data_IF_845135272348
#
_entry.id   IF_845135272348
#
_cell.length_a   1.000
_cell.length_b   1.000
_cell.length_c   1.000
_cell.angle_alpha   90.00
_cell.angle_beta   90.00
_cell.angle_gamma   90.00
#
_symmetry.space_group_name_H-M   'P 1'
#
loop_
_entity.id
_entity.type
_entity.pdbx_description
1 polymer ?
#
# COMPACT_ATOMS: atom_id res chain seq x y z
N UNK A 1 4.25 -73.88 30.37
CA UNK A 1 5.29 -74.37 29.08
C UNK A 1 4.23 -74.38 28.21
N UNK A 2 4.42 -73.80 26.60
CA UNK A 2 5.85 -73.37 25.99
C UNK A 2 6.05 -71.87 26.11
N UNK A 3 7.66 -71.80 26.19
CA UNK A 3 8.46 -70.97 25.85
C UNK A 3 8.57 -70.50 24.37
N UNK A 4 8.25 -69.13 23.70
CA UNK A 4 8.71 -68.41 22.80
C UNK A 4 9.98 -67.58 22.51
N UNK A 5 10.63 -68.64 21.75
CA UNK A 5 12.40 -67.98 21.83
C UNK A 5 12.23 -66.20 21.49
N UNK A 6 13.33 -65.62 22.63
CA UNK A 6 13.71 -64.34 21.97
C UNK A 6 14.64 -64.57 21.58
N UNK A 7 14.71 -63.93 20.09
CA UNK A 7 15.75 -63.52 19.28
C UNK A 7 16.33 -62.56 19.28
N UNK A 8 17.32 -61.94 20.05
CA UNK A 8 18.23 -60.55 20.21
C UNK A 8 18.94 -60.81 18.90
N UNK A 9 18.58 -59.69 17.64
CA UNK A 9 19.02 -59.31 16.59
C UNK A 9 19.73 -58.21 16.97
N UNK A 10 21.28 -58.51 17.05
CA UNK A 10 22.46 -57.32 17.59
C UNK A 10 22.10 -55.88 16.39
N UNK A 11 21.88 -54.92 17.14
CA UNK A 11 21.66 -53.48 16.87
C UNK A 11 23.00 -52.76 16.36
N UNK A 12 23.76 -53.67 15.29
CA UNK A 12 24.88 -52.50 14.94
C UNK A 12 24.26 -51.12 14.41
N UNK A 13 24.99 -50.37 15.15
CA UNK A 13 24.78 -48.96 15.03
C UNK A 13 25.68 -49.06 14.35
N UNK A 14 25.18 -48.75 12.63
CA UNK A 14 26.27 -48.36 11.14
C UNK A 14 26.64 -46.78 12.06
N UNK A 15 27.64 -46.16 12.20
CA UNK A 15 28.42 -44.70 12.22
C UNK A 15 28.87 -44.38 10.53
N UNK A 16 27.51 -43.82 9.94
CA UNK A 16 27.11 -43.17 8.72
C UNK A 16 27.68 -42.10 9.12
N UNK A 17 28.92 -41.49 8.23
CA UNK A 17 29.10 -39.88 8.30
C UNK A 17 27.81 -39.12 7.90
N UNK A 18 27.60 -37.85 8.67
CA UNK A 18 26.61 -36.84 8.44
C UNK A 18 26.85 -36.43 6.77
N UNK A 19 25.47 -36.10 6.01
CA UNK A 19 26.04 -36.16 4.36
C UNK A 19 26.57 -34.28 4.71
N UNK A 20 27.25 -33.87 3.27
CA UNK A 20 27.92 -32.45 3.69
C UNK A 20 26.13 -31.44 3.64
N UNK A 21 26.57 -30.57 4.20
CA UNK A 21 25.80 -29.74 4.44
C UNK A 21 25.31 -28.88 3.23
N UNK A 22 24.23 -29.12 2.50
CA UNK A 22 23.59 -28.45 1.11
C UNK A 22 23.78 -26.65 1.53
N UNK A 23 25.04 -25.79 1.22
CA UNK A 23 24.73 -24.86 0.79
C UNK A 23 23.55 -23.99 0.25
N UNK A 24 22.59 -23.89 1.29
CA UNK A 24 21.59 -22.67 0.68
C UNK A 24 22.03 -21.62 0.01
N UNK A 25 21.89 -21.60 -1.33
CA UNK A 25 21.57 -20.47 -2.65
C UNK A 25 21.94 -19.06 -1.39
N UNK A 26 22.52 -18.07 -1.22
CA UNK A 26 22.22 -17.03 -1.08
C UNK A 26 21.06 -16.22 -1.42
N UNK A 27 20.10 -15.85 -0.85
CA UNK A 27 19.44 -14.77 -1.46
C UNK A 27 19.85 -14.09 -2.59
N UNK A 28 19.58 -14.34 -3.55
CA UNK A 28 20.25 -13.36 -4.68
C UNK A 28 19.04 -12.16 -4.31
N UNK A 29 19.40 -11.02 -3.47
CA UNK A 29 19.53 -9.54 -3.97
C UNK A 29 18.75 -9.22 -5.23
N UNK A 30 17.92 -10.07 -5.99
CA UNK A 30 17.37 -9.51 -6.91
C UNK A 30 16.11 -8.65 -7.22
N UNK A 31 16.07 -7.86 -7.33
CA UNK A 31 14.56 -6.81 -7.66
C UNK A 31 14.13 -6.55 -6.59
N UNK A 32 14.14 -5.31 -5.63
CA UNK A 32 13.04 -4.97 -4.72
C UNK A 32 11.71 -4.50 -5.92
N UNK A 33 10.66 -5.69 -5.58
CA UNK A 33 9.38 -5.55 -6.87
C UNK A 33 8.76 -3.81 -6.90
N UNK A 34 9.63 -3.07 -7.63
CA UNK A 34 9.19 -1.80 -7.85
C UNK A 34 8.18 -2.21 -9.32
N UNK A 35 6.72 -2.34 -8.78
CA UNK A 35 5.83 -2.46 -9.23
C UNK A 35 5.71 -0.96 -9.84
N UNK A 36 5.81 -1.16 -11.38
CA UNK A 36 5.89 0.10 -11.87
C UNK A 36 4.21 1.00 -11.99
N UNK A 37 3.92 2.36 -11.25
CA UNK A 37 3.14 2.84 -11.29
C UNK A 37 2.08 3.15 -12.19
N UNK A 38 1.13 3.42 -12.43
CA UNK A 38 0.84 3.63 -13.40
C UNK A 38 0.93 4.60 -14.46
N UNK A 39 0.85 4.24 -15.41
CA UNK A 39 1.57 5.24 -16.48
C UNK A 39 1.03 5.35 -17.80
N UNK A 40 -0.78 5.44 -17.72
CA UNK A 40 -1.66 5.32 -18.63
C UNK A 40 -2.01 6.61 -19.71
N UNK A 41 -1.12 7.64 -19.19
CA UNK A 41 -0.70 8.98 -19.87
C UNK A 41 -2.05 10.15 -19.59
N UNK A 42 -2.61 10.02 -18.42
CA UNK A 42 -3.48 11.35 -17.79
C UNK A 42 -3.86 10.48 -16.00
N UNK A 43 -3.88 11.95 -15.47
CA UNK A 43 -4.14 11.45 -14.27
C UNK A 43 -5.29 10.85 -13.80
N UNK A 44 -6.27 10.94 -14.46
CA UNK A 44 -7.48 10.21 -14.10
C UNK A 44 -7.69 8.82 -13.47
N UNK A 45 -6.91 8.52 -15.25
CA UNK A 45 -6.86 6.93 -15.57
C UNK A 45 -5.80 6.18 -14.33
N UNK A 46 -4.69 7.36 -14.22
CA UNK A 46 -3.81 6.49 -13.27
C UNK A 46 -4.21 6.32 -11.96
N UNK A 47 -4.44 7.64 -10.99
CA UNK A 47 -5.64 7.41 -9.78
C UNK A 47 -6.79 6.64 -10.36
N UNK A 48 -7.15 6.47 -11.25
CA UNK A 48 -8.30 5.23 -11.10
C UNK A 48 -7.66 3.48 -10.57
N UNK A 49 -6.40 3.27 -10.93
CA UNK A 49 -5.74 2.55 -11.49
C UNK A 49 -5.02 2.00 -9.76
N UNK A 50 -4.37 3.47 -9.68
CA UNK A 50 -4.30 2.97 -8.15
C UNK A 50 -5.53 3.04 -7.18
N UNK A 51 -6.77 3.90 -6.58
CA UNK A 51 -7.54 3.35 -6.32
C UNK A 51 -8.13 2.29 -6.04
N UNK A 52 -8.59 1.38 -7.53
CA UNK A 52 -8.49 0.24 -7.53
C UNK A 52 -7.86 -0.87 -6.91
N UNK A 53 -6.49 -0.73 -7.18
CA UNK A 53 -5.46 -1.24 -6.68
C UNK A 53 -5.41 -1.43 -5.18
N UNK A 54 -5.39 -0.37 -4.34
CA UNK A 54 -5.79 -0.21 -3.42
C UNK A 54 -7.13 -1.00 -2.60
N UNK A 55 -8.09 -0.86 -3.18
CA UNK A 55 -9.37 -1.74 -2.85
C UNK A 55 -9.25 -3.29 -3.17
N UNK A 56 -8.50 -3.65 -4.00
CA UNK A 56 -8.08 -4.47 -4.09
C UNK A 56 -7.13 -5.44 -3.07
N UNK A 57 -6.23 -4.46 -2.81
CA UNK A 57 -5.13 -5.01 -1.48
C UNK A 57 -5.85 -4.97 0.04
N UNK A 58 -6.55 -4.11 -0.23
CA UNK A 58 -7.74 -4.30 1.42
C UNK A 58 -8.66 -5.61 1.01
N UNK A 59 -9.13 -5.58 0.37
CA UNK A 59 -10.28 -6.84 -0.11
C UNK A 59 -9.71 -8.09 0.01
N UNK A 60 -8.65 -8.30 -0.14
CA UNK A 60 -7.81 -9.47 -0.34
C UNK A 60 -8.31 -10.27 1.19
N UNK A 61 -7.56 -11.23 0.72
CA UNK A 61 -7.28 -12.18 2.32
C UNK A 61 -5.92 -11.69 3.38
N UNK A 62 -5.38 -11.49 2.74
CA UNK A 62 -3.97 -10.47 3.37
C UNK A 62 -4.64 -9.63 4.05
N UNK A 63 -4.90 -8.50 3.28
CA UNK A 63 -5.14 -7.11 3.33
C UNK A 63 -6.32 -7.21 4.63
N UNK A 64 -7.49 -7.94 4.59
CA UNK A 64 -8.45 -8.00 5.74
C UNK A 64 -7.50 -8.73 7.02
N UNK A 65 -6.47 -9.74 6.84
CA UNK A 65 -6.12 -10.32 8.17
C UNK A 65 -5.31 -8.50 8.68
N UNK A 66 -4.35 -7.86 7.50
CA UNK A 66 -3.78 -6.93 8.44
C UNK A 66 -4.69 -5.86 8.83
N UNK A 67 -5.77 -5.96 8.40
CA UNK A 67 -6.89 -4.65 9.04
C UNK A 67 -7.40 -5.09 10.18
N UNK A 68 -7.55 -6.49 10.70
CA UNK A 68 -7.98 -7.25 11.74
C UNK A 68 -7.25 -6.34 13.06
N UNK A 69 -5.58 -7.37 12.56
CA UNK A 69 -4.63 -6.66 13.75
C UNK A 69 -4.26 -5.48 13.55
N UNK A 70 -4.23 -4.31 12.85
CA UNK A 70 -3.92 -3.40 13.00
C UNK A 70 -5.34 -2.51 13.74
N UNK A 71 -6.03 -2.58 13.63
CA UNK A 71 -7.34 -2.19 14.49
C UNK A 71 -7.20 -2.71 15.93
N UNK A 72 -7.36 -4.34 16.32
CA UNK A 72 -7.64 -5.08 17.42
C UNK A 72 -6.69 -4.17 18.11
N UNK A 73 -5.40 -4.30 17.80
CA UNK A 73 -4.23 -4.03 18.47
C UNK A 73 -3.78 -2.41 18.80
N UNK A 74 -3.52 -2.01 17.31
CA UNK A 74 -3.12 -0.37 17.21
C UNK A 74 -3.38 0.50 18.36
N UNK A 75 -4.91 0.12 19.10
CA UNK A 75 -5.42 1.22 19.87
C UNK A 75 -4.54 1.06 21.72
N UNK A 76 -3.77 0.02 21.30
CA UNK A 76 -3.35 -0.43 22.89
C UNK A 76 -2.01 -0.41 22.66
N UNK A 77 -1.12 -0.43 21.42
CA UNK A 77 0.77 -0.71 21.46
C UNK A 77 1.07 0.53 20.74
N UNK A 78 2.05 1.19 21.46
CA UNK A 78 2.56 2.35 20.91
C UNK A 78 3.37 2.13 19.64
N UNK A 79 4.56 0.93 19.73
CA UNK A 79 5.11 0.01 18.81
C UNK A 79 4.36 -0.07 16.98
N UNK A 80 3.10 -0.26 17.27
CA UNK A 80 1.99 -0.57 16.45
C UNK A 80 1.66 0.77 15.59
N UNK A 81 0.94 1.22 16.38
CA UNK A 81 0.74 3.04 15.64
C UNK A 81 2.09 3.32 14.90
N UNK A 82 3.30 3.67 15.55
CA UNK A 82 4.47 3.95 14.39
C UNK A 82 4.68 3.13 13.25
N UNK A 83 4.27 1.90 13.66
CA UNK A 83 5.03 0.94 12.25
C UNK A 83 3.78 1.25 11.34
N UNK A 84 2.31 1.57 11.95
CA UNK A 84 1.30 1.65 10.87
C UNK A 84 1.56 2.97 10.22
N UNK A 85 2.13 4.47 10.90
CA UNK A 85 1.98 5.25 10.04
C UNK A 85 3.55 5.06 9.49
N UNK A 86 4.01 4.37 9.82
CA UNK A 86 5.80 4.68 8.75
C UNK A 86 5.22 3.44 7.27
N UNK A 87 4.13 2.37 7.10
CA UNK A 87 3.80 1.53 6.59
C UNK A 87 3.06 2.90 5.67
N UNK A 88 2.07 3.36 5.95
CA UNK A 88 1.31 4.26 5.11
C UNK A 88 2.31 5.30 4.47
N UNK A 89 2.83 5.81 5.71
CA UNK A 89 4.04 7.35 4.61
C UNK A 89 4.87 6.16 3.40
N UNK A 90 5.34 4.98 3.64
CA UNK A 90 5.92 4.24 2.52
C UNK A 90 4.85 4.27 1.42
N UNK A 91 3.83 4.00 1.29
CA UNK A 91 3.15 3.33 0.75
C UNK A 91 2.65 4.53 -0.27
N UNK A 92 2.76 5.22 0.34
CA UNK A 92 1.67 7.32 -0.27
C UNK A 92 3.29 7.62 -1.30
N UNK A 93 4.33 7.58 -0.43
CA UNK A 93 5.80 8.08 -1.16
C UNK A 93 6.00 7.17 -2.66
N UNK A 94 6.15 6.11 -2.51
CA UNK A 94 6.11 5.51 -3.91
C UNK A 94 5.33 5.80 -4.63
N UNK A 95 3.91 6.40 -4.66
CA UNK A 95 2.91 6.63 -5.52
C UNK A 95 3.63 8.08 -5.90
N UNK A 96 3.72 8.71 -5.27
CA UNK A 96 4.19 9.87 -5.85
C UNK A 96 4.27 10.50 -7.00
N UNK A 97 5.48 9.68 -7.94
CA UNK A 97 6.06 10.01 -9.40
C UNK A 97 4.76 9.85 -10.26
N UNK A 98 3.39 9.41 -9.66
CA UNK A 98 2.16 9.41 -10.44
C UNK A 98 1.57 10.73 -10.85
N UNK A 99 2.18 11.14 -9.16
CA UNK A 99 1.43 13.00 -9.11
C UNK A 99 2.17 13.86 -9.72
N UNK A 100 3.33 13.40 -9.83
CA UNK A 100 4.39 14.56 -10.68
C UNK A 100 4.84 14.65 -11.53
N UNK A 101 4.59 13.44 -12.69
CA UNK A 101 4.46 13.33 -13.86
C UNK A 101 2.73 13.88 -14.48
N UNK A 102 1.83 13.75 -13.51
CA UNK A 102 0.70 14.59 -14.12
C UNK A 102 0.95 16.40 -13.93
N UNK A 103 1.55 16.50 -12.83
CA UNK A 103 1.79 18.42 -12.66
C UNK A 103 2.62 18.68 -14.17
N UNK A 104 4.21 17.59 -14.16
CA UNK A 104 4.22 18.09 -15.55
C UNK A 104 3.73 18.29 -16.84
N UNK A 105 2.66 17.23 -16.75
CA UNK A 105 1.61 17.38 -18.04
C UNK A 105 0.25 18.42 -18.14
N UNK A 106 0.58 19.31 -16.77
CA UNK A 106 -0.28 20.56 -16.88
C UNK A 106 -1.46 20.22 -16.03
N UNK A 107 -1.94 18.86 -16.03
CA UNK A 107 -3.17 18.42 -15.74
C UNK A 107 -3.38 18.54 -14.00
N UNK A 108 -2.38 18.72 -13.18
CA UNK A 108 -2.47 19.06 -11.90
C UNK A 108 -1.96 20.71 -11.69
N UNK A 109 -2.45 21.53 -10.60
CA UNK A 109 -2.02 22.59 -10.60
C UNK A 109 -0.38 22.03 -9.77
N UNK A 110 0.74 22.83 -10.07
CA UNK A 110 1.97 23.06 -10.25
C UNK A 110 2.44 22.92 -8.30
N UNK A 111 1.04 23.25 -7.44
CA UNK A 111 1.42 23.43 -6.18
C UNK A 111 0.72 22.33 -5.31
N UNK A 112 0.43 21.52 -6.27
CA UNK A 112 -0.18 19.81 -5.60
C UNK A 112 1.24 19.29 -5.01
N UNK A 113 0.16 19.05 -3.43
CA UNK A 113 1.13 18.46 -2.62
C UNK A 113 1.24 16.96 -3.33
N UNK A 114 1.68 15.94 -3.39
CA UNK A 114 1.30 14.16 -4.05
C UNK A 114 1.05 13.92 -3.13
N UNK A 115 1.64 13.39 -1.90
CA UNK A 115 1.25 12.87 -0.60
C UNK A 115 -0.34 13.19 -0.02
N UNK A 116 -0.62 14.33 0.22
CA UNK A 116 -1.79 14.71 0.24
C UNK A 116 -3.24 14.94 -0.66
N UNK A 117 -2.65 14.73 -1.85
CA UNK A 117 -3.69 14.31 -3.03
C UNK A 117 -4.16 12.85 -3.02
N UNK A 118 -2.63 11.76 -2.69
CA UNK A 118 -3.08 10.15 -2.80
C UNK A 118 -3.70 10.25 -1.06
N UNK A 119 -3.14 10.76 -0.31
CA UNK A 119 -4.32 10.51 1.02
C UNK A 119 -5.03 10.47 1.23
N UNK A 120 -5.90 12.01 0.34
CA UNK A 120 -7.20 12.33 -0.23
C UNK A 120 -7.97 11.10 -1.24
N UNK A 121 -7.19 10.69 -1.96
CA UNK A 121 -7.68 9.85 -2.49
C UNK A 121 -8.15 8.55 -1.80
N UNK A 122 -7.30 8.00 -0.98
CA UNK A 122 -7.12 6.67 -0.24
C UNK A 122 -8.43 7.14 1.26
N UNK A 123 -8.32 8.05 1.59
CA UNK A 123 -9.72 8.37 2.82
C UNK A 123 -10.75 7.74 2.42
N UNK A 124 -11.69 8.02 1.23
CA UNK A 124 -13.32 7.24 0.94
C UNK A 124 -13.06 5.96 1.28
N UNK A 125 -11.70 5.15 0.52
CA UNK A 125 -11.93 3.82 0.91
C UNK A 125 -11.48 3.23 1.62
N UNK A 126 -10.79 4.01 2.94
CA UNK A 126 -10.41 3.53 4.30
C UNK A 126 -11.80 3.48 5.20
N UNK A 127 -12.32 5.27 5.18
CA UNK A 127 -13.11 5.24 5.97
C UNK A 127 -14.17 4.46 5.61
N UNK A 128 -15.01 3.64 4.48
CA UNK A 128 -15.70 2.65 4.28
C UNK A 128 -15.41 1.29 4.75
N UNK A 129 -14.21 1.41 4.74
CA UNK A 129 -13.39 -0.38 5.19
C UNK A 129 -13.41 0.05 6.59
N UNK A 130 -12.83 0.86 7.46
CA UNK A 130 -12.58 0.57 8.55
C UNK A 130 -13.76 1.68 9.55
N UNK A 131 -14.04 2.49 9.40
CA UNK A 131 -14.99 3.23 9.83
C UNK A 131 -16.66 3.03 10.02
N UNK A 132 -17.12 2.85 8.57
CA UNK A 132 -18.21 2.12 8.47
C UNK A 132 -18.73 0.71 8.56
N UNK A 133 -17.70 0.16 7.96
CA UNK A 133 -18.27 -1.05 7.64
C UNK A 133 -18.65 -1.53 6.79
N UNK A 134 -18.51 -0.78 5.71
CA UNK A 134 -19.18 -0.85 4.56
C UNK A 134 -18.55 -1.83 3.41
N UNK A 135 -18.87 -2.37 2.24
CA UNK A 135 -18.82 -3.01 1.48
C UNK A 135 -17.54 -2.12 0.63
N UNK A 136 -16.96 -2.37 -0.06
CA UNK A 136 -16.50 -1.93 -1.15
C UNK A 136 -16.99 -2.35 -2.42
N UNK A 137 -18.07 -1.31 -3.08
CA UNK A 137 -18.31 -1.76 -4.20
C UNK A 137 -17.30 -0.76 -5.65
N UNK A 138 -17.63 -1.78 -6.74
CA UNK A 138 -16.82 -1.23 -7.88
C UNK A 138 -16.72 0.80 -8.03
N UNK A 139 -17.92 1.29 -7.94
CA UNK A 139 -18.49 2.31 -8.09
C UNK A 139 -17.27 3.12 -6.60
N UNK A 140 -16.83 2.94 -6.18
CA UNK A 140 -15.89 3.75 -4.91
C UNK A 140 -14.72 3.71 -4.98
N UNK A 141 -14.01 3.40 -6.22
CA UNK A 141 -12.74 3.89 -6.90
C UNK A 141 -13.14 4.95 -7.66
N UNK A 142 -13.96 4.88 -8.78
CA UNK A 142 -14.80 6.16 -9.38
C UNK A 142 -14.94 7.69 -8.35
N UNK A 143 -15.53 7.02 -7.35
CA UNK A 143 -16.26 8.52 -6.47
C UNK A 143 -15.12 8.84 -5.60
N UNK A 144 -14.03 8.07 -5.34
CA UNK A 144 -12.66 8.73 -4.82
C UNK A 144 -12.12 9.11 -6.13
N UNK A 145 -11.33 8.57 -7.29
CA UNK A 145 -11.04 9.76 -7.82
C UNK A 145 -11.49 11.00 -8.24
N UNK A 146 -13.06 11.04 -8.65
CA UNK A 146 -14.16 12.11 -8.96
C UNK A 146 -14.16 13.15 -7.88
N UNK A 147 -13.89 12.90 -6.26
CA UNK A 147 -13.74 13.68 -5.31
C UNK A 147 -12.25 14.31 -5.64
N UNK A 148 -11.23 13.63 -5.48
CA UNK A 148 -9.90 14.03 -5.64
C UNK A 148 -9.31 14.95 -6.40
N UNK A 149 -10.14 14.40 -8.01
CA UNK A 149 -9.87 15.40 -8.66
C UNK A 149 -10.50 17.10 -8.43
N UNK A 150 -11.92 16.91 -8.35
CA UNK A 150 -12.38 17.94 -8.40
C UNK A 150 -12.13 18.84 -7.52
N UNK A 151 -11.97 18.70 -6.05
CA UNK A 151 -10.45 18.98 -4.96
C UNK A 151 -9.28 20.01 -5.35
N UNK A 152 -8.14 18.67 -5.98
CA UNK A 152 -7.28 19.43 -6.66
C UNK A 152 -7.25 20.30 -7.36
N UNK A 153 -8.17 20.31 -8.77
CA UNK A 153 -8.53 21.69 -9.39
C UNK A 153 -8.71 22.36 -9.41
N UNK A 154 -9.83 22.89 -8.08
CA UNK A 154 -10.27 24.03 -7.70
C UNK A 154 -9.10 24.67 -6.59
N UNK A 155 -8.86 23.86 -6.15
CA UNK A 155 -6.63 24.52 -5.27
C UNK A 155 -6.16 25.43 -6.06
N UNK A 156 -6.04 25.27 -7.52
CA UNK A 156 -5.36 26.21 -8.53
C UNK A 156 -6.20 27.17 -8.51
N UNK A 157 -7.73 27.33 -9.41
CA UNK A 157 -8.32 28.07 -8.87
C UNK A 157 -8.36 29.69 -7.80
N UNK A 158 -8.41 28.57 -7.01
CA UNK A 158 -8.27 29.69 -5.65
C UNK A 158 -7.14 30.45 -5.40
N UNK A 159 -6.13 29.71 -6.01
CA UNK A 159 -4.46 30.22 -5.58
C UNK A 159 -4.50 31.60 -6.84
N UNK A 160 -5.00 31.17 -8.32
CA UNK A 160 -4.81 31.82 -9.05
C UNK A 160 -5.35 33.61 -8.77
N UNK A 161 -6.76 33.06 -7.96
CA UNK A 161 -7.84 33.99 -7.46
C UNK A 161 -6.77 35.14 -6.60
N UNK A 162 -6.02 34.82 -5.46
CA UNK A 162 -5.39 35.06 -4.85
C UNK A 162 -4.37 36.32 -4.92
N UNK A 163 -3.52 35.62 -6.00
CA UNK A 163 -2.17 36.41 -7.08
C UNK A 163 -3.11 36.77 -7.54
N UNK A 164 -3.89 37.31 -7.93
CA UNK A 164 -4.35 38.50 -8.70
C UNK A 164 -4.87 39.44 -8.34
N UNK A 165 -5.54 39.05 -6.81
CA UNK A 165 -6.37 39.94 -5.89
C UNK A 165 -4.54 41.20 -5.17
N UNK A 166 -3.54 40.32 -5.12
CA UNK A 166 -2.51 40.96 -4.44
C UNK A 166 -1.70 41.65 -5.44
N UNK A 167 -1.76 41.77 -6.79
CA UNK A 167 -1.20 42.49 -7.67
C UNK A 167 -1.85 44.06 -8.10
N UNK A 168 -3.53 43.71 -7.77
CA UNK A 168 -4.53 44.58 -8.07
C UNK A 168 -4.09 45.94 -6.36
N UNK A 169 -4.07 45.55 -5.34
CA UNK A 169 -3.36 45.98 -4.56
C UNK A 169 -2.40 47.12 -3.92
N UNK A 170 -1.56 46.94 -4.81
CA UNK A 170 -0.30 47.17 -5.16
C UNK A 170 0.27 48.83 -6.11
N UNK A 171 -1.12 48.39 -6.91
CA UNK A 171 -1.22 49.86 -7.88
C UNK A 171 -2.00 51.15 -7.56
#
# INVERSE_FOLDING_TARGET
>A
MPLGHVRDKGRARANAPAPPRRRLPTPRTDARHRHPHPDAGAVESDLRALARALAQSMTGPVGRAVQTAMHSDAGRLPEIAEARRRLFADRFRRAEPVITRAIERGELPAETDPVELLKTLAAPIYFRLLVSAEPIEEGTADQAVRITLAAALTQGSAVAVKATEADAGQA
#
